data_IF_033299214293
#
_entry.id   IF_033299214293
#
_cell.length_a   1.000
_cell.length_b   1.000
_cell.length_c   1.000
_cell.angle_alpha   90.00
_cell.angle_beta   90.00
_cell.angle_gamma   90.00
#
_symmetry.space_group_name_H-M   'P 1'
#
loop_
_entity.id
_entity.type
_entity.pdbx_description
1 polymer ?
#
# COMPACT_ATOMS: atom_id res chain seq x y z
N UNK A 1 1.66 4.10 -11.51
CA UNK A 1 2.91 2.79 -10.96
C UNK A 1 2.57 1.51 -10.28
N UNK A 2 3.45 0.86 -10.62
CA UNK A 2 3.04 -0.68 -9.56
C UNK A 2 3.81 -0.85 -8.59
N UNK A 3 3.33 -0.91 -7.24
CA UNK A 3 3.83 -0.99 -6.07
C UNK A 3 3.78 -2.53 -5.25
N UNK A 4 4.56 -3.10 -4.77
CA UNK A 4 4.74 -4.29 -4.24
C UNK A 4 4.70 -3.82 -2.55
N UNK A 5 3.95 -4.15 -1.67
CA UNK A 5 4.46 -4.31 -0.31
C UNK A 5 4.93 -5.67 -0.02
N UNK A 6 6.08 -6.07 0.83
CA UNK A 6 6.33 -7.02 1.52
C UNK A 6 6.05 -7.13 2.94
N UNK A 7 5.73 -7.93 3.49
CA UNK A 7 5.49 -7.49 5.29
C UNK A 7 6.56 -8.77 5.71
N UNK A 8 7.91 -8.18 6.27
CA UNK A 8 8.67 -8.87 6.65
C UNK A 8 8.75 -9.37 8.22
N UNK A 9 8.04 -7.84 8.79
CA UNK A 9 7.95 -8.65 10.17
C UNK A 9 6.51 -8.04 11.01
N UNK A 10 5.71 -8.32 11.63
CA UNK A 10 4.65 -7.31 12.38
C UNK A 10 3.76 -7.57 11.31
N UNK A 11 2.44 -6.99 11.37
CA UNK A 11 1.05 -7.00 11.03
C UNK A 11 1.06 -5.42 10.95
N UNK A 12 0.35 -5.42 9.69
CA UNK A 12 -0.23 -3.86 9.01
C UNK A 12 -2.29 -4.00 8.69
N UNK A 13 -2.49 -2.79 9.27
CA UNK A 13 -3.85 -2.40 8.74
C UNK A 13 -3.65 -1.66 7.40
N UNK A 14 -3.86 -2.29 6.17
CA UNK A 14 -3.98 -1.43 5.03
C UNK A 14 -5.42 -1.27 4.26
N UNK A 15 -5.68 -0.03 4.08
CA UNK A 15 -6.87 0.47 3.29
C UNK A 15 -6.42 0.46 1.95
N UNK A 16 -7.09 0.36 0.60
CA UNK A 16 -6.70 0.22 -0.62
C UNK A 16 -7.92 0.78 -1.27
N UNK A 17 -8.21 2.19 -1.80
CA UNK A 17 -8.81 2.81 -2.62
C UNK A 17 -8.77 2.34 -4.32
N UNK A 18 -9.43 2.04 -5.08
CA UNK A 18 -9.91 1.98 -5.96
C UNK A 18 -10.54 3.22 -6.83
N UNK A 19 -9.27 4.05 -7.78
CA UNK A 19 -9.54 5.65 -7.82
C UNK A 19 -10.71 5.53 -9.21
N UNK A 20 -11.24 4.94 -9.93
CA UNK A 20 -11.97 4.85 -10.83
C UNK A 20 -13.48 4.13 -10.30
N UNK A 21 -13.70 3.64 -8.93
CA UNK A 21 -14.47 3.32 -8.72
C UNK A 21 -15.15 4.05 -7.06
N UNK A 22 -14.48 4.33 -6.64
CA UNK A 22 -14.22 4.85 -5.29
C UNK A 22 -14.10 3.36 -3.97
N UNK A 23 -14.41 2.42 -4.33
CA UNK A 23 -14.68 1.30 -3.59
C UNK A 23 -13.31 1.07 -2.98
N UNK A 24 -13.31 1.12 -1.42
CA UNK A 24 -12.94 0.48 -0.55
C UNK A 24 -12.84 -0.50 0.14
N UNK A 25 -11.57 -1.02 0.56
CA UNK A 25 -10.86 -2.16 0.68
C UNK A 25 -9.99 -2.43 2.01
N UNK A 26 -10.75 -2.98 2.87
CA UNK A 26 -9.46 -2.94 4.30
C UNK A 26 -8.89 -4.22 4.73
N UNK A 27 -7.96 -4.27 4.68
CA UNK A 27 -7.45 -5.82 5.11
C UNK A 27 -6.24 -6.02 5.91
N UNK A 28 -6.01 -7.25 6.85
CA UNK A 28 -5.06 -6.69 7.73
C UNK A 28 -3.58 -7.92 6.86
N UNK A 29 -2.74 -7.23 6.96
CA UNK A 29 -1.35 -7.91 6.06
C UNK A 29 -0.68 -8.50 7.28
N UNK A 30 0.06 -9.60 7.21
CA UNK A 30 1.21 -10.26 8.09
C UNK A 30 2.33 -10.94 7.69
N UNK A 31 3.13 -11.44 8.63
CA UNK A 31 4.77 -11.64 7.74
C UNK A 31 4.70 -12.57 6.83
N UNK A 32 4.94 -12.56 5.96
CA UNK A 32 5.52 -13.64 4.87
C UNK A 32 4.41 -13.01 3.79
N UNK A 33 3.35 -12.12 4.12
CA UNK A 33 2.49 -11.62 2.86
C UNK A 33 3.12 -10.59 2.06
N UNK A 34 2.73 -10.72 0.47
CA UNK A 34 3.00 -9.81 -0.64
C UNK A 34 2.12 -9.61 -1.19
N UNK A 35 1.90 -8.09 -1.50
CA UNK A 35 0.92 -7.69 -2.24
C UNK A 35 1.44 -6.71 -3.19
N UNK A 36 0.66 -7.08 -4.14
CA UNK A 36 0.98 -5.39 -5.17
C UNK A 36 -0.06 -4.79 -5.59
N UNK A 37 0.04 -3.62 -5.53
CA UNK A 37 -0.48 -2.56 -5.60
C UNK A 37 -1.11 -2.20 -6.99
N UNK A 38 -2.22 -2.01 -7.59
CA UNK A 38 -1.98 -2.04 -8.99
C UNK A 38 -2.31 -0.39 -9.19
N UNK A 39 -2.36 -0.02 -10.52
CA UNK A 39 -1.72 1.70 -11.08
C UNK A 39 -2.83 2.21 -10.25
N UNK A 40 -3.22 3.42 -10.08
CA UNK A 40 -4.48 3.85 -9.72
C UNK A 40 -5.30 3.43 -8.77
N UNK A 41 -4.49 2.49 -7.62
CA UNK A 41 -5.07 2.25 -6.28
C UNK A 41 -4.27 3.00 -5.14
N UNK A 42 -4.84 4.20 -4.58
CA UNK A 42 -4.53 4.78 -3.41
C UNK A 42 -4.28 3.65 -2.12
N UNK A 43 -3.65 4.15 -1.12
CA UNK A 43 -3.76 2.62 -0.05
C UNK A 43 -2.79 3.99 0.66
N UNK A 44 -3.45 3.21 2.09
CA UNK A 44 -3.06 4.07 3.27
C UNK A 44 -2.46 2.68 4.47
N UNK A 45 -1.48 2.94 5.01
CA UNK A 45 -1.42 1.44 6.33
C UNK A 45 -0.68 2.03 7.60
N UNK A 46 -1.33 1.37 8.70
CA UNK A 46 -0.48 1.39 9.58
C UNK A 46 0.28 0.33 10.13
N UNK A 47 1.11 0.41 11.37
CA UNK A 47 1.39 -0.95 11.86
C UNK A 47 1.03 -1.32 13.24
N UNK A 48 0.04 -2.40 13.45
CA UNK A 48 -0.68 -2.83 14.51
C UNK A 48 0.62 -3.40 15.52
N UNK A 49 1.26 -3.54 15.41
CA UNK A 49 2.75 -3.72 16.60
C UNK A 49 4.24 -3.39 15.76
N UNK A 50 5.36 -3.79 16.64
CA UNK A 50 6.67 -3.51 16.14
C UNK A 50 6.56 -4.00 14.54
N UNK A 51 6.85 -3.63 13.25
CA UNK A 51 6.36 -4.15 12.05
C UNK A 51 7.35 -3.31 11.61
N UNK A 52 7.66 -4.44 10.20
CA UNK A 52 8.88 -3.74 9.15
C UNK A 52 7.96 -4.30 8.05
N UNK A 53 7.97 -3.25 7.14
CA UNK A 53 7.66 -3.29 5.72
C UNK A 53 8.61 -2.85 4.78
N UNK A 54 8.73 -3.73 3.79
CA UNK A 54 9.41 -2.90 2.18
C UNK A 54 8.29 -2.67 1.82
N UNK A 55 8.38 -1.54 0.78
CA UNK A 55 7.54 -1.32 -0.08
C UNK A 55 8.50 -0.81 -1.59
N UNK A 56 8.68 -1.56 -2.72
CA UNK A 56 9.41 -1.50 -3.26
C UNK A 56 8.38 -1.60 -5.22
N UNK A 57 9.01 -0.73 -6.08
CA UNK A 57 8.93 -0.78 -7.14
C UNK A 57 9.81 -1.46 -8.46
N UNK A 58 9.47 -2.26 -9.32
CA UNK A 58 10.24 -2.16 -10.63
C UNK A 58 10.33 -0.82 -11.39
N UNK A 59 9.61 0.23 -11.39
CA UNK A 59 9.53 1.16 -11.48
C UNK A 59 10.52 2.50 -10.90
N UNK A 60 11.16 3.47 -11.78
CA UNK A 60 12.15 4.49 -11.27
C UNK A 60 11.12 5.50 -10.55
N UNK A 61 11.06 5.50 -9.75
CA UNK A 61 10.22 6.82 -8.63
C UNK A 61 10.22 8.13 -9.53
N UNK A 62 9.38 8.68 -10.03
CA UNK A 62 9.03 10.25 -10.40
C UNK A 62 7.99 11.07 -9.43
N UNK A 63 8.35 11.96 -9.08
CA UNK A 63 7.86 12.91 -8.06
C UNK A 63 6.51 13.24 -8.53
N UNK A 64 6.62 13.26 -10.07
CA UNK A 64 5.30 14.11 -10.88
C UNK A 64 4.05 13.03 -11.03
N UNK A 65 4.47 11.89 -10.53
CA UNK A 65 3.69 10.76 -10.85
C UNK A 65 2.93 10.42 -9.33
N UNK A 66 3.47 11.08 -8.17
CA UNK A 66 3.21 11.00 -6.96
C UNK A 66 2.28 11.65 -6.49
N UNK A 67 0.74 11.56 -6.29
CA UNK A 67 -0.21 12.84 -6.01
C UNK A 67 -0.70 12.33 -4.36
N UNK A 68 -0.98 13.10 -3.60
CA UNK A 68 -0.85 12.87 -1.66
C UNK A 68 -3.01 12.95 -2.29
N UNK A 69 -3.52 12.06 -1.44
CA UNK A 69 -5.08 12.42 -1.18
C UNK A 69 -4.88 12.48 0.05
N UNK A 70 -6.31 13.53 0.53
CA UNK A 70 -6.15 13.45 1.90
C UNK A 70 -7.71 12.75 2.24
N UNK A 71 -7.53 11.58 2.83
CA UNK A 71 -8.26 10.76 3.19
C UNK A 71 -8.90 11.15 4.76
N UNK A 72 -9.49 11.87 4.41
CA UNK A 72 -10.58 12.58 5.55
C UNK A 72 -11.68 12.04 5.52
#
# INVERSE_FOLDING_TARGET
>A
MIQIFYVFQGKIRALFIDMDTLQKEETILEKGDRIRVKPRCCHLFCGLEDTLVVEYSPQIYKKEDTHKINLD
#
